data_IF_465722932142
#
_entry.id   IF_465722932142
#
_cell.length_a   1.000
_cell.length_b   1.000
_cell.length_c   1.000
_cell.angle_alpha   90.00
_cell.angle_beta   90.00
_cell.angle_gamma   90.00
#
_symmetry.space_group_name_H-M   'P 1'
#
loop_
_entity.id
_entity.type
_entity.pdbx_description
1 polymer ?
#
# COMPACT_ATOMS: atom_id res chain seq x y z
N UNK A 1 11.69 -14.90 15.04
CA UNK A 1 11.17 -15.52 13.67
C UNK A 1 10.09 -15.08 13.39
N UNK A 2 9.30 -15.46 14.11
CA UNK A 2 7.86 -14.86 14.07
C UNK A 2 7.44 -13.88 14.03
N UNK A 3 7.88 -13.15 15.13
CA UNK A 3 8.13 -11.58 15.62
C UNK A 3 8.54 -11.11 14.12
N UNK A 4 9.14 -11.13 13.29
CA UNK A 4 9.88 -10.35 12.13
C UNK A 4 8.75 -10.34 11.42
N UNK A 5 7.97 -11.35 11.33
CA UNK A 5 7.45 -11.74 10.06
C UNK A 5 5.73 -11.07 10.39
N UNK A 6 5.32 -11.18 11.55
CA UNK A 6 4.07 -9.96 12.06
C UNK A 6 4.70 -9.12 11.78
N UNK A 7 5.70 -8.25 12.25
CA UNK A 7 6.12 -7.02 11.85
C UNK A 7 6.24 -6.11 10.26
N UNK A 8 6.65 -7.30 9.46
CA UNK A 8 5.97 -7.44 8.16
C UNK A 8 4.72 -7.07 8.15
N UNK A 9 3.86 -8.03 8.45
CA UNK A 9 2.56 -8.23 8.42
C UNK A 9 1.53 -6.69 8.75
N UNK A 10 2.26 -5.94 9.48
CA UNK A 10 1.86 -4.91 10.15
C UNK A 10 1.91 -3.72 9.24
N UNK A 11 3.52 -3.96 8.79
CA UNK A 11 3.88 -2.58 8.57
C UNK A 11 3.00 -2.90 6.60
N UNK A 12 3.29 -4.19 5.78
CA UNK A 12 2.01 -3.63 4.74
C UNK A 12 0.67 -3.51 5.11
N UNK A 13 -0.25 -4.10 6.30
CA UNK A 13 -1.53 -3.50 6.69
C UNK A 13 -1.30 -2.30 6.64
N UNK A 14 -0.37 -0.92 7.15
CA UNK A 14 -0.14 0.33 8.10
C UNK A 14 -0.12 1.20 6.68
N UNK A 15 1.04 0.19 5.49
CA UNK A 15 0.83 0.99 4.13
C UNK A 15 0.03 0.94 3.39
N UNK A 16 -1.23 0.00 3.39
CA UNK A 16 -2.26 -0.21 2.62
C UNK A 16 -3.67 0.72 3.34
N UNK A 17 -3.44 0.90 4.59
CA UNK A 17 -3.97 2.03 5.32
C UNK A 17 -3.84 3.57 4.76
N UNK A 18 -2.78 3.68 4.97
CA UNK A 18 -1.67 4.83 4.58
C UNK A 18 -2.50 5.30 2.77
N UNK A 19 -2.53 4.62 2.52
CA UNK A 19 -2.75 4.26 1.08
C UNK A 19 -4.02 4.81 0.82
N UNK A 20 -5.28 4.10 1.55
CA UNK A 20 -6.44 4.28 1.49
C UNK A 20 -6.68 5.95 1.81
N UNK A 21 -6.00 5.93 3.09
CA UNK A 21 -6.30 7.62 3.67
C UNK A 21 -5.90 8.62 2.72
N UNK A 22 -4.64 8.55 1.74
CA UNK A 22 -4.38 9.50 0.83
C UNK A 22 -5.24 9.55 -0.44
N UNK A 23 -6.04 8.42 -0.56
CA UNK A 23 -7.05 8.19 -1.63
C UNK A 23 -8.14 9.14 -1.39
N UNK A 24 -8.80 8.56 -0.17
CA UNK A 24 -9.81 9.81 0.63
C UNK A 24 -9.30 11.31 0.85
N UNK A 25 -8.35 11.33 0.99
CA UNK A 25 -8.11 12.64 1.54
C UNK A 25 -7.84 13.80 -0.09
N UNK A 26 -7.22 12.69 -1.43
CA UNK A 26 -7.64 13.62 -2.87
C UNK A 26 -8.80 13.95 -3.11
N UNK A 27 -10.10 13.20 -2.77
CA UNK A 27 -11.76 13.67 -2.25
C UNK A 27 -12.26 14.27 -2.24
N UNK A 28 -11.48 15.17 -0.98
CA UNK A 28 -12.13 16.34 0.25
C UNK A 28 -10.98 17.11 -0.16
N UNK A 29 -11.38 18.54 -0.64
CA UNK A 29 -10.72 19.81 -1.04
C UNK A 29 -10.28 20.17 -0.12
N UNK A 30 -8.57 20.36 -0.30
CA UNK A 30 -7.55 21.05 0.92
C UNK A 30 -7.21 20.23 2.04
N UNK A 31 -7.58 18.67 1.77
CA UNK A 31 -7.05 17.98 2.84
C UNK A 31 -5.89 17.62 2.39
N UNK A 32 -5.49 16.97 1.07
CA UNK A 32 -3.90 16.86 0.31
C UNK A 32 -2.81 17.76 0.62
N UNK A 33 -3.69 19.22 0.64
CA UNK A 33 -2.75 20.20 1.26
C UNK A 33 -2.11 20.55 2.29
N UNK A 34 -2.97 19.84 3.31
CA UNK A 34 -2.76 19.96 5.08
C UNK A 34 -1.45 19.50 5.24
N UNK A 35 -0.87 19.70 6.48
CA UNK A 35 0.64 19.42 6.84
C UNK A 35 0.36 18.05 6.64
N UNK A 36 -0.75 17.07 7.04
CA UNK A 36 -0.72 16.08 7.78
C UNK A 36 -0.86 14.92 6.20
N UNK A 37 -1.77 15.71 5.16
CA UNK A 37 -1.91 15.49 3.70
C UNK A 37 -0.41 15.05 3.02
N UNK A 38 -0.05 15.88 3.03
CA UNK A 38 1.62 15.91 2.59
C UNK A 38 2.71 14.77 3.13
N UNK A 39 2.57 14.43 4.42
CA UNK A 39 3.33 12.79 4.81
C UNK A 39 2.67 11.95 4.47
N UNK A 40 1.24 12.10 4.26
CA UNK A 40 0.06 10.45 4.14
C UNK A 40 0.63 10.61 2.81
N UNK A 41 0.46 11.46 1.33
CA UNK A 41 0.86 11.72 0.25
C UNK A 41 2.47 11.10 -0.08
N UNK A 42 3.26 11.72 1.13
CA UNK A 42 4.46 11.17 0.77
C UNK A 42 4.79 9.42 1.03
N UNK A 43 3.74 9.27 1.54
CA UNK A 43 4.40 7.48 2.23
C UNK A 43 3.76 6.70 1.27
N UNK A 44 2.43 6.84 1.05
CA UNK A 44 1.45 6.42 -0.16
C UNK A 44 2.52 6.51 -1.60
N UNK A 45 2.82 7.44 -1.95
CA UNK A 45 3.87 7.84 -3.02
C UNK A 45 4.98 6.69 -3.60
N UNK A 46 5.57 6.31 -2.19
CA UNK A 46 6.72 5.26 -2.33
C UNK A 46 6.45 3.86 -2.81
N UNK A 47 4.81 3.53 -2.86
CA UNK A 47 4.06 2.85 -3.56
C UNK A 47 3.54 2.59 -4.66
N UNK A 48 2.14 3.66 -4.85
CA UNK A 48 1.29 4.73 -5.30
C UNK A 48 2.24 4.98 -6.94
N UNK A 49 3.83 6.14 -6.56
CA UNK A 49 4.00 6.63 -7.67
C UNK A 49 4.77 5.75 -8.48
N UNK A 50 5.20 4.37 -8.04
CA UNK A 50 5.84 3.34 -9.34
C UNK A 50 4.55 2.62 -9.97
N UNK A 51 3.98 2.44 -9.40
CA UNK A 51 2.40 2.00 -9.89
C UNK A 51 1.69 2.88 -11.19
N UNK A 52 1.61 3.93 -10.22
CA UNK A 52 1.25 5.50 -11.51
C UNK A 52 2.09 5.62 -13.08
N UNK A 53 3.57 5.08 -12.63
CA UNK A 53 4.56 5.60 -14.00
C UNK A 53 4.27 4.24 -15.32
N UNK A 54 3.56 3.11 -14.13
CA UNK A 54 3.09 1.53 -15.38
C UNK A 54 2.14 1.80 -15.99
N UNK A 55 1.29 1.99 -14.94
CA UNK A 55 -0.03 2.71 -15.45
C UNK A 55 -1.16 3.25 -16.78
N UNK A 56 -1.17 2.89 -17.16
CA UNK A 56 -1.41 4.23 -18.45
C UNK A 56 -2.32 5.05 -18.15
N UNK A 57 -1.81 6.28 -18.55
CA UNK A 57 -2.26 7.52 -17.75
C UNK A 57 -4.10 7.74 -18.25
N UNK A 58 -4.82 6.99 -18.05
CA UNK A 58 -5.96 6.78 -18.30
C UNK A 58 -7.23 7.86 -17.40
N UNK A 59 -7.71 8.80 -17.69
CA UNK A 59 -8.62 8.94 -17.63
C UNK A 59 -8.63 10.50 -16.14
N UNK A 60 -9.52 10.51 -15.42
CA UNK A 60 -9.59 11.72 -15.12
C UNK A 60 -9.53 11.71 -13.40
N UNK A 61 -9.84 9.62 -12.80
CA UNK A 61 -9.96 9.18 -11.96
C UNK A 61 -8.32 8.02 -12.33
N UNK A 62 -7.89 8.33 -10.75
CA UNK A 62 -6.59 7.84 -10.66
C UNK A 62 -6.94 6.20 -9.89
N UNK A 63 -6.64 5.56 -10.40
CA UNK A 63 -6.54 3.94 -10.29
C UNK A 63 -5.60 3.52 -9.96
N UNK A 64 -4.35 4.21 -8.98
CA UNK A 64 -3.24 3.70 -9.01
C UNK A 64 -2.81 3.02 -7.43
N UNK A 65 -3.88 4.04 -6.50
CA UNK A 65 -3.89 3.38 -5.00
C UNK A 65 -4.54 2.13 -5.30
N UNK A 66 -5.71 1.58 -5.89
CA UNK A 66 -5.94 0.62 -5.81
C UNK A 66 -5.34 -0.82 -6.18
N UNK A 67 -4.45 -0.45 -6.91
CA UNK A 67 -3.31 -1.47 -7.60
C UNK A 67 -2.32 -1.81 -6.93
N UNK A 68 -2.17 -0.49 -5.94
CA UNK A 68 -0.93 -0.09 -5.46
C UNK A 68 -1.32 -1.22 -4.22
N UNK A 69 -2.13 -1.14 -3.51
CA UNK A 69 -3.44 -1.98 -2.59
C UNK A 69 -2.90 -3.34 -2.74
N UNK A 70 -3.62 -3.89 -3.93
CA UNK A 70 -3.44 -5.25 -4.47
C UNK A 70 -2.26 -6.17 -4.67
N UNK A 71 -0.94 -5.71 -5.27
CA UNK A 71 0.17 -5.61 -4.91
C UNK A 71 0.67 -5.24 -3.40
N UNK A 72 0.70 -4.81 -2.46
CA UNK A 72 1.04 -5.36 -1.20
C UNK A 72 0.07 -6.02 -0.86
N UNK A 73 -1.09 -6.65 -0.79
CA UNK A 73 -2.07 -7.87 -0.64
C UNK A 73 -1.46 -9.07 -1.07
N UNK A 74 -1.29 -8.79 -2.68
CA UNK A 74 -0.45 -10.16 -3.22
C UNK A 74 0.55 -10.80 -2.29
N UNK A 75 2.11 -9.46 -2.29
CA UNK A 75 3.00 -9.52 -1.36
C UNK A 75 2.74 -10.11 -0.05
N UNK A 76 1.40 -9.68 0.60
CA UNK A 76 1.40 -10.45 2.20
C UNK A 76 0.91 -12.31 1.90
N UNK A 77 0.10 -12.16 1.03
CA UNK A 77 -0.20 -14.23 0.91
C UNK A 77 1.02 -14.48 -0.07
N UNK A 78 2.22 -13.89 -0.88
CA UNK A 78 3.32 -14.62 -1.20
C UNK A 78 3.99 -15.15 0.22
N UNK A 79 4.04 -14.30 1.20
CA UNK A 79 4.58 -13.88 2.60
C UNK A 79 4.46 -15.45 3.17
N UNK A 80 2.88 -15.53 3.92
CA UNK A 80 2.15 -16.22 4.34
C UNK A 80 2.55 -17.21 3.87
N UNK A 81 2.50 -17.79 2.08
CA UNK A 81 2.51 -19.19 1.41
C UNK A 81 4.03 -19.56 1.88
N UNK A 82 5.27 -18.53 1.87
CA UNK A 82 6.49 -19.00 2.33
C UNK A 82 6.50 -19.72 3.63
N UNK A 83 6.24 -18.41 4.80
CA UNK A 83 6.06 -18.82 5.97
C UNK A 83 5.51 -20.24 6.14
N UNK A 84 4.64 -20.52 5.64
CA UNK A 84 3.81 -22.01 5.85
C UNK A 84 4.36 -22.93 5.24
N UNK A 85 5.34 -22.92 3.94
CA UNK A 85 5.96 -24.08 3.31
C UNK A 85 7.39 -24.20 4.50
N UNK A 86 7.51 -23.16 4.98
CA UNK A 86 8.97 -23.07 5.69
C UNK A 86 8.82 -23.58 6.90
N UNK A 87 7.82 -23.08 7.73
CA UNK A 87 7.38 -23.60 9.00
C UNK A 87 6.43 -25.01 9.09
N UNK A 88 5.39 -25.50 8.17
CA UNK A 88 4.65 -26.21 8.06
C UNK A 88 5.20 -27.15 7.31
N UNK A 89 6.61 -27.76 6.96
CA UNK A 89 7.30 -28.80 6.92
C UNK A 89 7.22 -29.57 6.44
N UNK A 90 6.37 -30.34 7.72
CA UNK A 90 6.06 -31.80 7.97
C UNK A 90 4.51 -32.21 7.65
#
# INVERSE_FOLDING_TARGET
>A
MLVLIKLVYYVIEGLEMIIILAALMSWLPGATDSKLGRIVNRIAGLIVDPVRRIMPRTSFIDFSPLVAILLLQAAQLGLTAIVRVLIGGY
#
